data_IF_555470671433
#
_entry.id   IF_555470671433
#
_cell.length_a   1.000
_cell.length_b   1.000
_cell.length_c   1.000
_cell.angle_alpha   90.00
_cell.angle_beta   90.00
_cell.angle_gamma   90.00
#
_symmetry.space_group_name_H-M   'P 1'
#
loop_
_entity.id
_entity.type
_entity.pdbx_description
1 polymer ?
#
# COMPACT_ATOMS: atom_id res chain seq x y z
N UNK A 1 73.85 -2.88 0.75
CA UNK A 1 73.07 -2.25 0.22
C UNK A 1 72.12 -2.85 -0.24
N UNK A 2 71.21 -3.69 0.26
CA UNK A 2 70.30 -4.32 -0.16
C UNK A 2 68.90 -4.03 0.15
N UNK A 3 68.00 -3.62 -0.65
CA UNK A 3 66.47 -3.45 -0.50
C UNK A 3 65.84 -4.63 -1.07
N UNK A 4 64.69 -5.13 -0.24
CA UNK A 4 63.53 -6.17 -0.86
C UNK A 4 62.36 -6.09 0.05
N UNK A 5 61.35 -5.35 -0.27
CA UNK A 5 59.86 -5.11 -0.56
C UNK A 5 58.88 -6.75 0.73
N UNK A 6 58.78 -6.04 1.27
CA UNK A 6 56.93 -6.34 1.64
C UNK A 6 56.40 -7.27 1.31
N UNK A 7 55.44 -7.79 2.33
CA UNK A 7 54.30 -8.31 2.00
C UNK A 7 53.20 -8.16 2.81
N UNK A 8 52.42 -7.02 3.07
CA UNK A 8 50.93 -7.00 3.91
C UNK A 8 50.20 -7.89 3.54
N UNK A 9 49.24 -8.93 4.04
CA UNK A 9 48.04 -9.82 3.80
C UNK A 9 47.22 -8.81 4.11
N UNK A 10 46.47 -7.77 3.22
CA UNK A 10 45.65 -7.13 2.99
C UNK A 10 44.15 -7.90 2.89
N UNK A 11 43.22 -8.26 3.77
CA UNK A 11 42.47 -8.98 3.47
C UNK A 11 41.31 -8.13 3.12
N UNK A 12 40.81 -8.34 1.62
CA UNK A 12 39.67 -7.76 1.04
C UNK A 12 38.60 -7.86 1.23
N UNK A 13 37.95 -7.73 2.09
CA UNK A 13 36.23 -8.32 2.30
C UNK A 13 35.46 -7.25 1.62
N UNK A 14 35.49 -7.80 0.01
CA UNK A 14 34.07 -7.27 -0.92
C UNK A 14 32.84 -7.51 -0.40
N UNK A 15 32.19 -6.80 0.71
CA UNK A 15 30.71 -6.16 0.85
C UNK A 15 30.18 -6.14 -0.58
N UNK A 16 29.22 -7.50 -1.12
CA UNK A 16 28.18 -6.96 -1.96
C UNK A 16 26.99 -6.64 -1.32
N UNK A 17 27.23 -5.44 -1.25
CA UNK A 17 26.01 -4.19 -0.64
C UNK A 17 24.64 -4.87 -1.86
N UNK A 18 23.67 -5.65 -1.65
CA UNK A 18 21.97 -5.83 -2.67
C UNK A 18 22.31 -4.49 -2.02
N UNK A 19 21.75 -4.36 -2.87
CA UNK A 19 20.66 -2.58 -2.72
C UNK A 19 19.34 -3.24 -2.56
N UNK A 20 19.43 -3.06 -1.46
CA UNK A 20 17.65 -3.68 -0.61
C UNK A 20 16.89 -2.05 -0.68
N UNK A 21 15.79 -2.05 -1.77
CA UNK A 21 15.11 -1.45 -1.89
C UNK A 21 13.91 -1.37 -0.60
N UNK A 22 14.74 -0.74 0.51
CA UNK A 22 13.92 -0.42 1.74
C UNK A 22 13.13 1.02 1.55
N UNK A 23 11.80 0.83 1.71
CA UNK A 23 10.84 2.23 1.90
C UNK A 23 10.99 3.20 3.03
N UNK A 24 11.34 4.42 2.91
CA UNK A 24 11.36 5.41 3.19
C UNK A 24 9.94 6.06 4.22
N UNK A 25 9.72 5.81 5.20
CA UNK A 25 7.88 6.09 5.49
C UNK A 25 8.40 7.59 6.69
N UNK A 26 8.12 8.38 6.36
CA UNK A 26 7.96 10.06 6.55
C UNK A 26 6.88 9.29 8.11
N UNK A 27 6.92 9.99 9.51
CA UNK A 27 5.70 10.19 10.61
C UNK A 27 4.59 10.79 10.13
N UNK A 28 3.76 9.80 10.22
CA UNK A 28 2.10 10.13 9.47
C UNK A 28 1.42 11.81 9.73
N UNK A 29 1.44 12.59 9.11
CA UNK A 29 0.97 13.83 8.91
C UNK A 29 -0.54 14.02 8.53
N UNK A 30 -1.24 15.08 9.01
CA UNK A 30 -2.78 15.13 8.66
C UNK A 30 -2.65 15.80 7.37
N UNK A 31 -3.82 14.81 6.18
CA UNK A 31 -3.47 15.30 5.36
C UNK A 31 -4.90 15.58 4.49
N UNK A 32 -4.42 16.14 3.20
CA UNK A 32 -5.80 16.94 2.29
C UNK A 32 -6.22 16.50 1.30
N UNK A 33 -7.03 15.49 0.78
CA UNK A 33 -7.49 15.63 -0.69
C UNK A 33 -8.70 16.50 -1.02
N UNK A 34 -8.88 16.38 -2.81
CA UNK A 34 -10.26 16.69 -2.89
C UNK A 34 -10.63 15.99 -3.92
N UNK A 35 -11.95 15.61 -4.08
CA UNK A 35 -12.82 15.51 -5.13
C UNK A 35 -11.98 15.79 -6.59
N UNK A 36 -12.22 15.10 -7.61
CA UNK A 36 -11.98 15.60 -8.63
C UNK A 36 -12.53 17.05 -9.22
N UNK A 37 -13.56 17.21 -9.12
CA UNK A 37 -14.29 18.36 -9.54
C UNK A 37 -14.00 20.02 -8.45
N UNK A 38 -13.15 19.79 -6.96
CA UNK A 38 -12.96 19.99 -6.43
C UNK A 38 -13.63 20.91 -5.03
N UNK A 39 -15.32 20.21 -5.00
CA UNK A 39 -16.00 20.77 -4.36
C UNK A 39 -16.29 20.31 -2.94
N UNK A 40 -15.64 18.71 -2.91
CA UNK A 40 -15.23 18.03 -1.48
C UNK A 40 -14.23 18.15 -1.21
N UNK A 41 -14.05 18.09 -0.01
CA UNK A 41 -12.34 17.98 0.66
C UNK A 41 -12.57 17.06 1.82
N UNK A 42 -11.42 16.35 1.45
CA UNK A 42 -11.28 15.28 3.09
C UNK A 42 -9.81 16.00 3.87
N UNK A 43 -10.11 15.60 4.83
CA UNK A 43 -9.48 16.12 6.13
C UNK A 43 -9.07 15.05 6.86
N UNK A 44 -8.12 14.11 6.58
CA UNK A 44 -7.23 12.91 7.70
C UNK A 44 -6.29 12.93 8.35
N UNK A 45 -6.92 13.00 9.82
CA UNK A 45 -6.03 13.32 10.76
C UNK A 45 -5.04 11.85 11.17
N UNK A 46 -4.10 11.51 11.10
CA UNK A 46 -3.62 10.29 11.22
C UNK A 46 -3.87 10.32 13.21
N UNK A 47 -3.92 8.61 13.79
CA UNK A 47 -3.57 7.82 15.02
C UNK A 47 -2.34 8.85 15.93
N UNK A 48 -2.09 9.21 17.05
CA UNK A 48 -1.36 10.11 17.34
C UNK A 48 -0.43 8.91 17.92
N UNK A 49 1.11 9.08 17.18
CA UNK A 49 2.12 8.15 17.62
C UNK A 49 3.23 8.81 18.53
N UNK A 50 3.44 8.12 19.16
CA UNK A 50 4.93 8.43 20.21
C UNK A 50 6.71 9.14 18.98
N UNK A 51 6.10 7.82 18.25
CA UNK A 51 6.85 7.99 17.26
C UNK A 51 7.33 6.55 16.10
N UNK A 52 8.13 6.63 15.53
CA UNK A 52 8.13 5.38 14.12
C UNK A 52 8.34 4.04 15.07
N UNK A 53 9.57 4.46 15.78
CA UNK A 53 10.51 3.66 16.67
C UNK A 53 9.72 2.74 17.61
N UNK A 54 9.38 3.48 18.48
CA UNK A 54 8.12 2.68 19.44
C UNK A 54 6.88 2.13 18.75
N UNK A 55 6.40 2.23 17.59
CA UNK A 55 5.50 1.65 17.13
C UNK A 55 6.30 0.12 16.72
N UNK A 56 7.15 0.38 15.67
CA UNK A 56 7.79 -0.96 15.65
C UNK A 56 8.04 -2.04 16.79
N UNK A 57 8.61 -1.36 17.72
CA UNK A 57 8.95 -2.21 18.80
C UNK A 57 7.68 -2.47 19.59
N UNK A 58 6.90 -1.88 19.93
CA UNK A 58 5.56 -2.30 19.97
C UNK A 58 4.81 -3.26 19.58
N UNK A 59 5.20 -3.37 17.59
CA UNK A 59 4.37 -4.52 16.97
C UNK A 59 5.19 -5.63 17.04
N UNK A 60 6.82 -5.53 17.25
CA UNK A 60 7.29 -6.58 17.85
C UNK A 60 6.95 -7.57 19.45
N UNK A 61 6.35 -6.59 20.36
CA UNK A 61 6.76 -7.45 21.42
C UNK A 61 4.90 -7.19 21.31
N UNK A 62 4.23 -7.13 20.65
CA UNK A 62 3.15 -7.81 19.90
C UNK A 62 2.03 -6.72 21.19
N UNK A 63 2.26 -5.27 21.67
CA UNK A 63 1.51 -4.11 22.50
C UNK A 63 0.23 -3.73 21.08
N UNK A 64 -1.27 -3.35 21.70
CA UNK A 64 -1.75 -2.84 20.80
C UNK A 64 -2.85 -1.41 22.00
N UNK A 65 -3.08 -0.70 21.18
CA UNK A 65 -2.25 -0.18 20.05
C UNK A 65 -1.01 0.23 20.43
N UNK A 66 -0.09 -0.47 18.94
CA UNK A 66 1.18 -0.21 18.97
C UNK A 66 1.72 1.68 18.44
N UNK A 67 3.02 1.76 19.20
CA UNK A 67 2.96 3.47 19.21
C UNK A 67 2.06 4.11 19.74
N UNK A 68 1.42 4.12 20.31
CA UNK A 68 -0.04 4.87 20.73
C UNK A 68 0.70 5.88 21.79
N UNK A 69 1.16 7.38 21.38
CA UNK A 69 1.17 8.20 22.14
C UNK A 69 0.21 8.05 23.66
N UNK A 70 1.22 8.23 24.82
CA UNK A 70 0.99 8.39 25.93
C UNK A 70 -0.33 9.97 26.37
N UNK A 71 -1.14 9.71 26.83
CA UNK A 71 -1.73 10.63 27.13
C UNK A 71 -3.19 11.27 25.92
N UNK A 72 -2.72 10.58 24.65
CA UNK A 72 -3.55 10.80 24.00
C UNK A 72 -4.85 10.19 24.13
N UNK A 73 -5.80 10.79 23.46
CA UNK A 73 -7.54 10.64 23.26
C UNK A 73 -7.76 10.38 22.02
N UNK A 74 -6.94 10.42 21.05
CA UNK A 74 -6.77 10.18 19.26
C UNK A 74 -6.13 8.92 19.12
N UNK A 75 -7.02 7.88 19.64
CA UNK A 75 -7.16 6.57 19.68
C UNK A 75 -7.19 5.66 18.00
N UNK A 76 -7.52 6.09 16.91
CA UNK A 76 -7.54 5.91 15.83
C UNK A 76 -7.32 7.31 14.51
N UNK A 77 -7.24 6.87 13.68
CA UNK A 77 -6.85 8.37 12.25
C UNK A 77 -8.60 8.40 12.28
N UNK A 78 -8.69 9.84 12.03
CA UNK A 78 -9.97 9.98 11.58
C UNK A 78 -10.26 11.14 10.32
N UNK A 79 -11.14 10.74 9.34
CA UNK A 79 -11.66 11.90 8.38
C UNK A 79 -12.56 12.64 8.47
N UNK A 80 -12.40 13.94 8.39
CA UNK A 80 -13.57 14.89 7.99
C UNK A 80 -13.90 15.10 6.88
N UNK A 81 -15.33 14.93 6.05
CA UNK A 81 -15.19 15.00 4.69
C UNK A 81 -16.40 16.69 5.10
N UNK A 82 -15.99 17.13 3.48
CA UNK A 82 -16.70 18.59 4.05
C UNK A 82 -16.46 19.20 2.12
N UNK A 83 -18.13 19.68 1.80
CA UNK A 83 -18.29 20.00 0.51
C UNK A 83 -18.59 21.50 0.11
N UNK A 84 -17.81 22.26 -0.06
CA UNK A 84 -17.85 23.67 -0.85
C UNK A 84 -19.37 24.06 -1.07
N UNK A 85 -19.69 25.18 -0.53
CA UNK A 85 -21.03 26.05 -0.82
C UNK A 85 -20.98 27.26 -2.06
N UNK A 86 -22.04 27.42 -2.13
CA UNK A 86 -22.03 28.16 -3.50
C UNK A 86 -21.02 29.71 -3.16
N UNK A 87 -21.40 30.17 -1.88
CA UNK A 87 -20.41 31.56 -1.25
C UNK A 87 -19.18 30.93 -1.10
N UNK A 88 -18.41 29.81 -1.35
CA UNK A 88 -17.03 29.21 -1.15
C UNK A 88 -16.80 28.40 0.15
N UNK A 89 -17.10 28.49 0.90
CA UNK A 89 -17.47 28.42 2.23
C UNK A 89 -17.33 26.35 2.27
N UNK A 90 -16.50 26.10 3.92
CA UNK A 90 -16.61 24.40 3.66
C UNK A 90 -17.48 24.24 4.68
N UNK A 91 -18.85 23.02 4.73
CA UNK A 91 -19.52 22.94 5.40
C UNK A 91 -19.29 21.17 5.70
N UNK A 92 -18.78 20.54 6.67
CA UNK A 92 -18.74 19.62 6.56
C UNK A 92 -20.16 18.49 6.89
N UNK A 93 -19.94 18.07 5.89
CA UNK A 93 -20.94 16.31 5.68
C UNK A 93 -20.61 15.57 6.58
N UNK A 94 -19.28 15.22 7.19
CA UNK A 94 -19.24 14.35 8.25
C UNK A 94 -18.01 14.08 9.03
N UNK A 95 -17.73 13.58 10.08
CA UNK A 95 -16.54 12.98 10.92
C UNK A 95 -16.96 11.82 11.48
N UNK A 96 -15.72 10.82 11.20
CA UNK A 96 -15.48 9.18 11.27
C UNK A 96 -14.32 8.79 11.79
N UNK A 97 -14.42 8.35 12.65
CA UNK A 97 -12.80 7.39 12.73
C UNK A 97 -12.85 6.38 11.32
N UNK A 98 -11.41 6.29 11.03
CA UNK A 98 -10.80 5.36 9.95
C UNK A 98 -10.90 3.84 10.16
N UNK A 99 -10.68 2.69 9.98
CA UNK A 99 -10.39 1.27 9.96
C UNK A 99 -9.18 1.10 10.23
N UNK A 100 -8.35 2.26 9.46
CA UNK A 100 -6.80 2.01 8.88
C UNK A 100 -6.19 2.32 10.46
N UNK A 101 -5.45 1.53 10.67
CA UNK A 101 -4.34 1.58 11.47
C UNK A 101 -4.03 3.15 12.92
N UNK A 102 -3.04 3.50 11.40
CA UNK A 102 -2.22 4.69 11.63
C UNK A 102 -3.04 5.86 10.93
N UNK A 103 -2.99 5.64 9.69
CA UNK A 103 -3.51 6.66 8.71
C UNK A 103 -3.31 5.87 7.45
N UNK A 104 -4.62 6.20 6.15
CA UNK A 104 -4.15 5.24 5.11
C UNK A 104 -3.27 6.27 4.11
N UNK A 105 -2.48 5.39 3.15
CA UNK A 105 -1.55 6.11 2.59
C UNK A 105 -1.78 7.18 1.61
N UNK A 106 -3.48 6.88 1.04
CA UNK A 106 -3.86 7.63 0.00
C UNK A 106 -5.60 7.64 0.17
N UNK A 107 -6.29 8.75 -0.17
CA UNK A 107 -7.85 8.69 0.16
C UNK A 107 -8.36 9.94 -1.04
N UNK A 108 -9.49 9.61 -1.61
CA UNK A 108 -10.23 10.11 -2.44
C UNK A 108 -12.01 9.78 -2.29
N UNK A 109 -12.31 11.27 -2.49
CA UNK A 109 -13.93 11.05 -2.52
C UNK A 109 -14.67 11.35 -3.92
N UNK A 110 -15.92 11.17 -3.40
CA UNK A 110 -16.61 11.51 -5.09
C UNK A 110 -16.67 12.54 -5.23
N UNK A 111 -17.55 13.12 -6.31
CA UNK A 111 -17.77 14.69 -6.59
C UNK A 111 -18.95 14.80 -5.61
N UNK A 112 -20.23 14.02 -5.66
CA UNK A 112 -21.03 14.23 -4.84
C UNK A 112 -21.05 14.02 -3.44
N UNK A 113 -19.75 13.39 -2.80
CA UNK A 113 -19.12 13.05 -1.57
C UNK A 113 -20.11 12.17 -0.71
N UNK A 114 -20.76 12.06 -1.38
CA UNK A 114 -21.44 10.15 -0.97
C UNK A 114 -20.20 9.29 -0.35
N UNK A 115 -19.47 9.11 -1.10
CA UNK A 115 -18.18 8.22 -0.92
C UNK A 115 -17.13 8.88 -0.54
N UNK A 116 -16.25 8.03 0.56
CA UNK A 116 -14.52 8.29 0.65
C UNK A 116 -14.32 6.59 0.33
N UNK A 117 -13.64 6.57 -0.36
CA UNK A 117 -12.30 4.87 -0.23
C UNK A 117 -10.77 5.51 0.08
N UNK A 118 -10.63 4.85 1.31
CA UNK A 118 -8.89 4.94 1.68
C UNK A 118 -8.21 3.75 0.95
N UNK A 119 -7.09 4.07 0.78
CA UNK A 119 -6.02 3.23 0.45
C UNK A 119 -4.91 2.80 1.47
N UNK A 120 -4.31 1.16 1.73
CA UNK A 120 -3.55 0.89 2.30
C UNK A 120 -3.60 1.65 3.36
N UNK A 121 -2.40 1.03 4.68
CA UNK A 121 -2.24 1.37 5.72
C UNK A 121 -0.91 1.90 6.36
N UNK A 122 -0.35 3.04 6.25
CA UNK A 122 0.85 3.23 6.45
C UNK A 122 1.96 2.85 7.14
N UNK A 123 3.00 2.22 6.76
CA UNK A 123 4.11 1.30 6.47
C UNK A 123 3.11 -0.44 6.86
N UNK A 124 1.91 0.11 5.86
CA UNK A 124 1.65 -1.60 5.37
C UNK A 124 1.18 -1.65 4.17
N UNK A 125 1.52 -1.05 3.26
CA UNK A 125 1.28 -0.55 2.05
C UNK A 125 0.77 -2.35 1.15
N UNK A 126 -0.04 -2.77 0.70
CA UNK A 126 -0.94 -3.80 0.01
C UNK A 126 -0.99 -5.14 1.01
N UNK A 127 -0.66 -4.91 2.23
CA UNK A 127 -0.67 -6.18 3.15
C UNK A 127 -2.14 -5.31 4.24
N UNK A 128 -2.54 -6.20 5.32
CA UNK A 128 -3.60 -6.32 5.84
C UNK A 128 -5.45 -6.80 5.24
N UNK A 129 -6.31 -6.39 5.86
CA UNK A 129 -7.76 -6.12 5.54
C UNK A 129 -8.11 -5.30 5.20
N UNK A 130 -7.73 -4.06 5.23
CA UNK A 130 -8.34 -2.56 4.76
C UNK A 130 -6.96 -1.96 3.74
N UNK A 131 -6.54 -3.00 2.71
CA UNK A 131 -5.73 -2.20 1.47
C UNK A 131 -6.79 -1.01 0.34
N UNK A 132 -8.47 -1.75 0.93
CA UNK A 132 -9.32 -0.62 0.42
C UNK A 132 -10.15 -0.74 1.07
N UNK A 133 -10.82 0.67 1.80
CA UNK A 133 -11.71 0.44 2.57
C UNK A 133 -12.63 2.00 1.66
N UNK A 134 -13.74 1.44 2.00
CA UNK A 134 -14.85 2.72 1.37
C UNK A 134 -16.20 2.54 2.33
N UNK A 135 -16.48 4.29 2.37
CA UNK A 135 -17.19 4.66 3.56
C UNK A 135 -18.36 5.48 2.62
N UNK A 136 -19.38 5.03 3.03
CA UNK A 136 -21.27 6.23 2.46
C UNK A 136 -21.13 7.34 3.26
N UNK A 137 -22.36 7.61 3.20
CA UNK A 137 -23.20 8.76 3.88
C UNK A 137 -22.71 8.90 5.03
N UNK A 138 -22.57 9.30 6.12
CA UNK A 138 -22.05 9.76 7.54
C UNK A 138 -21.11 9.20 7.71
N UNK A 139 -19.81 8.18 6.57
CA UNK A 139 -18.79 8.17 7.36
C UNK A 139 -18.96 6.69 7.81
N UNK A 140 -20.18 5.80 7.30
CA UNK A 140 -20.39 4.48 7.55
C UNK A 140 -19.26 3.71 6.91
N UNK A 141 -18.65 2.30 7.40
CA UNK A 141 -18.21 1.88 6.08
C UNK A 141 -18.95 0.69 5.97
N UNK A 142 -18.70 0.84 4.26
CA UNK A 142 -19.97 0.01 3.48
C UNK A 142 -18.71 -1.64 3.33
N UNK A 143 -17.36 -1.48 3.28
CA UNK A 143 -16.29 -2.70 2.84
C UNK A 143 -14.96 -2.12 2.62
N UNK A 144 -14.42 -2.95 3.46
CA UNK A 144 -12.74 -3.03 3.60
C UNK A 144 -12.33 -4.49 2.49
N UNK A 145 -11.31 -4.63 1.80
CA UNK A 145 -10.66 -5.60 1.36
C UNK A 145 -9.35 -5.53 1.54
N UNK A 146 -8.81 -6.74 1.68
CA UNK A 146 -7.45 -7.55 1.30
C UNK A 146 -7.24 -7.53 0.09
N UNK A 147 -6.13 -6.99 -0.38
CA UNK A 147 -5.71 -7.37 -1.84
C UNK A 147 -6.36 -9.15 -2.67
N UNK A 148 -6.47 -10.22 -1.64
CA UNK A 148 -6.52 -11.43 -1.66
C UNK A 148 -8.37 -11.62 -2.05
N UNK A 149 -8.99 -10.30 -1.63
CA UNK A 149 -10.30 -10.56 -1.68
C UNK A 149 -10.75 -10.22 -3.36
N UNK A 150 -9.62 -9.63 -3.86
CA UNK A 150 -9.86 -9.86 -5.29
C UNK A 150 -9.00 -9.55 -6.43
N UNK A 151 -7.60 -10.55 -6.16
CA UNK A 151 -6.71 -10.82 -6.79
C UNK A 151 -6.20 -12.16 -6.46
N UNK A 152 -5.76 -13.19 -6.82
CA UNK A 152 -4.84 -14.32 -6.69
C UNK A 152 -3.79 -14.03 -5.91
N UNK A 153 -3.82 -15.07 -4.83
CA UNK A 153 -2.45 -14.74 -4.06
C UNK A 153 -0.79 -15.07 -5.21
N UNK A 154 -0.85 -15.93 -6.20
CA UNK A 154 0.06 -15.67 -6.80
C UNK A 154 0.15 -14.78 -7.60
N UNK A 155 -1.01 -14.08 -8.03
CA UNK A 155 -0.09 -12.54 -8.73
C UNK A 155 -0.18 -11.86 -7.45
N UNK A 156 -0.52 -11.46 -6.36
CA UNK A 156 0.18 -10.67 -5.61
C UNK A 156 1.42 -11.02 -5.36
N UNK A 157 2.15 -12.02 -5.07
CA UNK A 157 3.09 -12.40 -5.39
C UNK A 157 4.12 -12.24 -5.91
N UNK A 158 3.71 -11.65 -7.47
CA UNK A 158 4.11 -11.14 -8.50
C UNK A 158 4.13 -9.72 -8.77
N UNK A 159 3.37 -9.06 -7.72
CA UNK A 159 3.56 -7.71 -8.12
C UNK A 159 5.18 -6.97 -7.72
N UNK A 160 5.17 -6.17 -8.01
CA UNK A 160 6.23 -4.79 -7.86
C UNK A 160 6.21 -4.38 -6.41
N UNK A 161 7.13 -4.87 -5.22
CA UNK A 161 7.38 -4.57 -4.35
C UNK A 161 8.70 -4.55 -3.72
N UNK A 162 8.50 -3.79 -2.80
CA UNK A 162 10.00 -3.48 -1.66
C UNK A 162 10.19 -4.69 -0.87
N UNK A 163 10.90 -4.91 0.60
CA UNK A 163 10.72 -5.22 1.44
C UNK A 163 9.58 -5.24 2.08
N UNK A 164 8.96 -4.11 2.41
CA UNK A 164 8.15 -3.63 3.55
C UNK A 164 6.75 -3.45 2.61
N UNK A 165 6.86 -2.89 1.40
CA UNK A 165 5.41 -2.77 0.58
C UNK A 165 5.13 -3.12 -0.69
N UNK A 166 4.17 -3.64 -1.03
CA UNK A 166 3.61 -4.28 -2.23
C UNK A 166 2.51 -2.74 -3.31
N UNK A 167 3.20 -2.73 -4.56
CA UNK A 167 3.04 -1.29 -5.12
C UNK A 167 1.57 -2.09 -6.01
N UNK A 168 0.62 -2.06 -5.88
CA UNK A 168 -0.27 -2.74 -6.21
C UNK A 168 -1.10 -2.09 -6.88
N UNK A 169 -1.09 -0.78 -7.15
CA UNK A 169 -2.05 -0.13 -7.64
C UNK A 169 -1.78 1.59 -7.34
N UNK A 170 -2.44 2.25 -8.50
CA UNK A 170 -2.04 3.69 -8.74
C UNK A 170 -3.12 4.29 -9.60
N UNK A 171 -3.19 5.44 -9.53
CA UNK A 171 -4.37 6.32 -10.42
C UNK A 171 -5.74 5.49 -10.41
N UNK A 172 -6.64 5.11 -9.44
CA UNK A 172 -7.49 4.72 -9.29
C UNK A 172 -8.57 5.92 -9.18
N UNK A 173 -9.93 5.67 -9.81
CA UNK A 173 -10.97 6.88 -10.11
C UNK A 173 -12.52 6.15 -10.51
N UNK A 174 -13.18 6.90 -9.87
CA UNK A 174 -14.90 7.27 -10.02
C UNK A 174 -14.91 6.57 -11.60
N UNK A 175 -15.91 6.05 -11.69
CA UNK A 175 -17.08 6.10 -12.99
C UNK A 175 -17.39 7.66 -12.87
N UNK A 176 -18.31 7.64 -14.04
CA UNK A 176 -19.24 9.14 -14.54
C UNK A 176 -19.75 9.52 -13.58
N UNK A 177 -21.01 8.14 -13.16
CA UNK A 177 -22.31 7.91 -12.51
C UNK A 177 -21.98 8.24 -11.06
N UNK A 178 -19.99 7.93 -10.99
CA UNK A 178 -19.58 8.07 -9.22
C UNK A 178 -20.44 6.90 -8.28
N UNK A 179 -20.94 5.64 -8.73
CA UNK A 179 -21.29 4.85 -7.99
C UNK A 179 -20.69 3.30 -8.10
N UNK A 180 -19.61 3.47 -9.07
CA UNK A 180 -17.98 2.65 -9.09
C UNK A 180 -17.07 3.04 -8.77
N UNK A 181 -16.32 2.25 -8.11
CA UNK A 181 -14.70 2.59 -8.11
C UNK A 181 -13.85 1.99 -8.72
N UNK A 182 -13.21 1.85 -10.03
CA UNK A 182 -12.29 1.42 -10.87
C UNK A 182 -10.88 1.58 -10.44
N UNK A 183 -10.51 0.60 -10.02
CA UNK A 183 -8.75 0.23 -9.13
C UNK A 183 -8.21 0.20 -10.27
N UNK A 184 -7.23 0.61 -10.80
CA UNK A 184 -6.19 0.22 -11.49
C UNK A 184 -5.18 -0.65 -10.53
N UNK A 185 -5.01 -1.82 -11.31
CA UNK A 185 -4.12 -2.81 -10.45
C UNK A 185 -2.78 -3.29 -12.18
N UNK A 186 -1.66 -3.03 -10.77
CA UNK A 186 -0.38 -3.00 -11.68
C UNK A 186 -0.57 -4.37 -12.31
N UNK A 187 -0.10 -4.62 -13.42
CA UNK A 187 1.22 -5.88 -14.16
C UNK A 187 2.17 -6.64 -13.31
N UNK A 188 2.22 -7.63 -13.32
CA UNK A 188 3.06 -8.62 -12.40
C UNK A 188 4.35 -7.91 -13.16
N UNK A 189 5.55 -7.79 -12.49
CA UNK A 189 6.82 -7.38 -12.53
C UNK A 189 7.66 -7.73 -11.52
N UNK A 190 9.22 -7.53 -12.46
CA UNK A 190 10.41 -7.85 -11.01
C UNK A 190 11.14 -6.53 -10.98
N UNK A 191 10.63 -5.63 -11.76
CA UNK A 191 11.49 -4.07 -11.18
C UNK A 191 10.60 -3.41 -10.42
N UNK A 192 10.73 -2.84 -9.16
CA UNK A 192 10.30 -2.23 -8.62
C UNK A 192 9.97 -0.45 -9.19
N UNK A 193 11.29 -0.26 -10.09
CA UNK A 193 11.30 0.83 -10.76
C UNK A 193 11.28 1.39 -11.97
N UNK A 194 10.30 0.45 -12.87
CA UNK A 194 9.93 0.60 -13.80
C UNK A 194 8.33 1.30 -13.93
N UNK A 195 8.09 2.12 -14.38
CA UNK A 195 7.20 3.15 -14.41
C UNK A 195 6.01 2.28 -14.81
N UNK A 196 5.35 1.25 -14.24
CA UNK A 196 4.65 0.25 -15.28
C UNK A 196 3.48 0.95 -16.08
N UNK A 197 3.53 0.58 -17.72
CA UNK A 197 2.79 0.35 -18.40
C UNK A 197 1.72 -0.75 -18.35
N UNK A 198 0.18 -0.64 -19.02
CA UNK A 198 -0.91 -1.29 -18.83
C UNK A 198 -0.93 -1.93 -17.18
N UNK A 199 -2.44 -1.54 -17.13
CA UNK A 199 -2.86 -1.63 -16.08
C UNK A 199 -4.00 -2.49 -15.92
N UNK A 200 -4.52 -3.47 -14.95
CA UNK A 200 -5.56 -4.43 -15.09
C UNK A 200 -6.80 -3.50 -14.06
N UNK A 201 -7.53 -3.29 -14.99
CA UNK A 201 -9.13 -2.52 -14.03
C UNK A 201 -9.59 -3.64 -13.52
N UNK A 202 -10.00 -3.46 -11.95
CA UNK A 202 -11.11 -3.70 -11.45
C UNK A 202 -12.39 -3.25 -10.72
N UNK A 203 -13.61 -3.74 -10.74
CA UNK A 203 -14.55 -2.53 -10.36
C UNK A 203 -15.40 -2.76 -9.63
N UNK A 204 -15.34 -2.01 -8.11
CA UNK A 204 -16.39 -2.22 -7.08
C UNK A 204 -17.11 -1.49 -7.13
N UNK A 205 -18.35 -1.57 -7.29
CA UNK A 205 -19.84 -1.12 -6.55
C UNK A 205 -19.93 -0.59 -5.18
N UNK A 206 -19.59 0.74 -4.70
CA UNK A 206 -19.92 1.53 -3.97
C UNK A 206 -20.74 1.75 -3.10
N UNK A 207 -22.18 0.75 -3.63
CA UNK A 207 -23.32 1.21 -2.47
C UNK A 207 -23.51 0.06 -1.73
N UNK A 208 -22.84 -1.34 -2.12
CA UNK A 208 -22.05 -2.73 -1.35
C UNK A 208 -21.24 -3.06 -1.60
N UNK A 209 -20.28 -2.91 -1.57
CA UNK A 209 -19.04 -3.17 -2.63
C UNK A 209 -19.41 -4.50 -2.97
N UNK A 210 -19.39 -4.33 -4.42
CA UNK A 210 -19.69 -5.55 -4.99
C UNK A 210 -18.55 -5.68 -5.89
N UNK A 211 -18.08 -6.93 -5.93
CA UNK A 211 -16.41 -6.85 -6.97
C UNK A 211 -17.01 -7.35 -8.32
N UNK A 212 -16.61 -6.83 -9.49
CA UNK A 212 -16.82 -7.50 -10.71
C UNK A 212 -15.18 -7.94 -11.02
N UNK A 213 -15.10 -9.48 -10.96
CA UNK A 213 -13.51 -9.48 -11.23
C UNK A 213 -12.51 -9.08 -12.58
N UNK A 214 -11.61 -8.96 -12.72
CA UNK A 214 -10.89 -8.49 -14.01
C UNK A 214 -11.10 -9.84 -14.91
N UNK A 215 -11.19 -9.18 -16.02
CA UNK A 215 -11.66 -10.47 -17.49
C UNK A 215 -11.14 -9.77 -18.29
N UNK A 216 -11.03 -10.76 -19.71
CA UNK A 216 -10.72 -10.64 -21.01
C UNK A 216 -9.36 -10.28 -21.21
N UNK A 217 -8.72 -9.92 -22.67
CA UNK A 217 -7.24 -10.22 -22.95
C UNK A 217 -6.34 -9.81 -22.34
N UNK A 218 -6.58 -8.13 -21.39
CA UNK A 218 -5.66 -7.81 -21.14
C UNK A 218 -5.32 -8.47 -19.49
N UNK A 219 -6.24 -9.01 -18.81
CA UNK A 219 -6.26 -10.20 -17.54
C UNK A 219 -5.71 -11.58 -17.82
N UNK A 220 -5.73 -11.80 -19.23
CA UNK A 220 -5.00 -13.48 -19.06
C UNK A 220 -3.97 -12.82 -19.47
N UNK A 221 -3.24 -11.86 -20.25
CA UNK A 221 -2.01 -11.74 -20.41
C UNK A 221 -1.29 -11.45 -19.37
N UNK A 222 -1.78 -10.65 -18.25
CA UNK A 222 -1.41 -10.03 -16.82
C UNK A 222 -1.09 -11.56 -16.25
N UNK A 223 -2.21 -12.42 -16.07
CA UNK A 223 -1.72 -14.08 -15.65
C UNK A 223 -1.23 -14.51 -16.16
N UNK A 224 -0.48 -14.72 -17.32
CA UNK A 224 0.48 -15.45 -17.90
C UNK A 224 1.89 -14.73 -17.57
N UNK A 225 1.87 -12.96 -17.68
CA UNK A 225 3.12 -12.55 -17.25
C UNK A 225 3.11 -13.16 -15.66
N UNK A 226 2.55 -12.78 -14.54
CA UNK A 226 2.77 -13.50 -13.09
C UNK A 226 2.96 -14.94 -13.34
N UNK A 227 2.63 -15.69 -13.62
CA UNK A 227 3.11 -16.98 -14.07
C UNK A 227 4.67 -17.12 -14.46
N UNK A 228 5.00 -16.20 -15.18
CA UNK A 228 6.39 -15.85 -16.00
C UNK A 228 7.33 -15.50 -14.83
N UNK A 229 7.14 -14.49 -14.24
CA UNK A 229 7.60 -13.99 -12.58
C UNK A 229 7.65 -14.43 -12.05
N UNK A 230 6.97 -15.38 -11.36
CA UNK A 230 6.85 -16.66 -10.48
C UNK A 230 7.75 -17.53 -10.63
N UNK A 231 7.98 -18.21 -12.62
CA UNK A 231 8.96 -19.01 -12.61
C UNK A 231 10.48 -18.29 -12.67
N UNK A 232 10.65 -17.36 -12.79
CA UNK A 232 12.00 -16.53 -13.12
C UNK A 232 12.17 -16.66 -11.67
N UNK A 233 11.36 -16.09 -10.35
CA UNK A 233 11.59 -15.63 -9.11
C UNK A 233 12.39 -16.78 -8.51
N UNK A 234 11.17 -18.21 -8.71
CA UNK A 234 11.82 -19.22 -8.13
C UNK A 234 12.92 -19.75 -8.34
N UNK A 235 13.54 -19.90 -10.19
CA UNK A 235 15.15 -19.69 -10.71
C UNK A 235 15.87 -18.92 -10.10
N UNK A 236 15.76 -17.91 -9.61
CA UNK A 236 16.61 -17.08 -8.83
C UNK A 236 16.64 -17.88 -7.61
N UNK A 237 16.12 -18.10 -6.96
CA UNK A 237 15.83 -18.00 -5.47
C UNK A 237 16.19 -19.75 -5.44
N UNK A 238 16.27 -20.50 -6.09
CA UNK A 238 17.06 -21.89 -6.29
C UNK A 238 18.60 -21.73 -6.70
N UNK A 239 18.60 -20.80 -7.26
CA UNK A 239 20.44 -20.46 -7.45
C UNK A 239 20.89 -20.09 -6.40
N UNK A 240 20.54 -18.94 -5.99
CA UNK A 240 20.59 -18.44 -4.57
C UNK A 240 20.46 -19.55 -3.52
N UNK A 241 20.19 -20.64 -3.76
CA UNK A 241 20.14 -21.58 -2.31
C UNK A 241 20.85 -22.48 -2.66
N UNK A 242 21.81 -22.85 -3.89
CA UNK A 242 22.52 -23.73 -4.05
C UNK A 242 23.76 -22.95 -3.69
N UNK A 243 23.85 -21.82 -4.27
CA UNK A 243 25.21 -21.08 -3.72
C UNK A 243 25.50 -20.69 -2.30
N UNK A 244 24.29 -20.36 -1.50
CA UNK A 244 24.91 -20.03 -0.45
C UNK A 244 24.57 -21.26 1.15
N UNK A 245 24.35 -22.05 0.23
CA UNK A 245 24.24 -23.45 1.17
C UNK A 245 22.83 -23.47 1.95
N UNK A 246 22.22 -24.69 0.93
CA UNK A 246 20.97 -24.37 1.82
C UNK A 246 19.74 -24.62 3.35
N UNK A 247 20.90 -24.01 4.08
CA UNK A 247 20.11 -23.65 5.52
C UNK A 247 18.89 -22.65 5.60
N UNK A 248 19.20 -21.45 4.73
CA UNK A 248 18.11 -20.39 4.43
C UNK A 248 17.07 -21.04 3.91
N UNK A 249 17.22 -21.91 3.21
CA UNK A 249 15.72 -22.32 2.39
C UNK A 249 14.66 -23.61 2.34
N UNK A 250 15.05 -23.89 3.98
CA UNK A 250 14.02 -24.93 4.42
C UNK A 250 13.10 -23.75 5.09
N UNK A 251 13.28 -22.45 5.17
CA UNK A 251 12.04 -21.93 6.35
C UNK A 251 11.12 -21.19 5.40
N UNK A 252 11.10 -20.66 4.10
CA UNK A 252 10.24 -20.11 3.33
C UNK A 252 8.90 -20.84 2.49
#
# INVERSE_FOLDING_TARGET
>A
MSARFALMAGVFVMLFATLVLADSWPPPRTQRYYSADGNVQIVIVPRALAGNLEYFQDKVDGKSPAGQRPGSNIMAPFARVSRRTDGGRWTTLWQQSLVNDVAPVHAMAANNGKYLVTFDNWHSMGHGTDAVAIYGTGGRLIRKYALTDFLPRTYIETLPASVSSIRWGREHFFSEDEETLILRVAEPSFDFGDDHGLVVSIRIRLADGAITPPAGRAWERALRKSKKVRAQQQAFERKACAEWGGGWCRQR
#
